data_IF_108294345412
#
_entry.id   IF_108294345412
#
_cell.length_a   1.000
_cell.length_b   1.000
_cell.length_c   1.000
_cell.angle_alpha   90.00
_cell.angle_beta   90.00
_cell.angle_gamma   90.00
#
_symmetry.space_group_name_H-M   'P 1'
#
loop_
_entity.id
_entity.type
_entity.pdbx_description
1 polymer ?
#
# COMPACT_ATOMS: atom_id res chain seq x y z
N UNK A 1 -16.19 -34.38 25.60
CA UNK A 1 -17.60 -33.72 24.64
C UNK A 1 -17.12 -35.02 22.86
N UNK A 2 -18.05 -35.80 23.19
CA UNK A 2 -17.54 -36.72 21.81
C UNK A 2 -17.92 -35.92 20.48
N UNK A 3 -17.55 -35.79 19.56
CA UNK A 3 -18.10 -34.64 18.08
C UNK A 3 -18.54 -36.19 17.72
N UNK A 4 -20.35 -35.91 17.15
CA UNK A 4 -20.76 -37.16 16.09
C UNK A 4 -19.90 -37.12 15.36
N UNK A 5 -19.87 -38.49 14.44
CA UNK A 5 -19.12 -38.73 13.20
C UNK A 5 -20.49 -39.17 12.34
N UNK A 6 -22.10 -38.79 12.75
CA UNK A 6 -23.02 -38.74 11.37
C UNK A 6 -23.30 -37.41 11.82
N UNK A 7 -23.40 -36.28 10.47
CA UNK A 7 -24.30 -34.93 10.49
C UNK A 7 -23.12 -33.86 10.09
N UNK A 8 -23.76 -32.48 10.70
CA UNK A 8 -22.76 -31.42 10.58
C UNK A 8 -22.11 -31.59 11.67
N UNK A 9 -20.52 -31.50 11.69
CA UNK A 9 -19.87 -31.41 12.57
C UNK A 9 -19.71 -30.19 13.50
N UNK A 10 -19.60 -30.29 14.86
CA UNK A 10 -19.68 -28.81 15.55
C UNK A 10 -18.84 -27.70 14.79
N UNK A 11 -18.87 -26.41 14.79
CA UNK A 11 -18.24 -25.33 14.24
C UNK A 11 -17.15 -25.31 15.48
N UNK A 12 -17.65 -25.43 16.94
CA UNK A 12 -16.79 -25.20 18.27
C UNK A 12 -16.92 -26.14 19.29
N UNK A 13 -15.38 -26.57 19.65
CA UNK A 13 -15.25 -27.61 20.31
C UNK A 13 -15.63 -27.96 21.77
N UNK A 14 -16.50 -26.65 22.34
CA UNK A 14 -16.82 -26.17 23.69
C UNK A 14 -17.40 -24.79 23.54
N UNK A 15 -18.21 -24.75 24.90
CA UNK A 15 -19.35 -23.60 25.00
C UNK A 15 -18.09 -22.02 24.98
N UNK A 16 -16.88 -22.39 25.64
CA UNK A 16 -16.07 -21.47 25.91
C UNK A 16 -15.22 -20.92 24.59
N UNK A 17 -14.70 -21.69 23.79
CA UNK A 17 -14.47 -21.57 22.20
C UNK A 17 -15.18 -21.19 21.53
N UNK A 18 -17.04 -21.26 21.70
CA UNK A 18 -18.11 -20.51 20.74
C UNK A 18 -17.65 -19.14 21.26
N UNK A 19 -17.86 -18.63 22.75
CA UNK A 19 -17.57 -17.60 23.93
C UNK A 19 -16.47 -16.41 23.47
N UNK A 20 -15.42 -17.18 23.19
CA UNK A 20 -13.64 -16.58 22.88
C UNK A 20 -14.17 -15.93 21.39
N UNK A 21 -15.08 -16.95 20.49
CA UNK A 21 -15.09 -16.12 18.77
C UNK A 21 -15.99 -15.18 19.08
N UNK A 22 -16.97 -15.50 19.78
CA UNK A 22 -17.97 -13.80 19.55
C UNK A 22 -17.19 -13.20 20.30
N UNK A 23 -16.59 -12.70 21.39
CA UNK A 23 -15.66 -11.87 21.95
C UNK A 23 -14.97 -11.42 20.79
N UNK A 24 -13.73 -12.45 20.15
CA UNK A 24 -13.03 -11.87 18.87
C UNK A 24 -13.41 -11.30 17.98
N UNK A 25 -14.85 -11.42 18.06
CA UNK A 25 -15.46 -10.38 16.68
C UNK A 25 -16.15 -9.27 17.46
N UNK A 26 -16.46 -9.63 18.40
CA UNK A 26 -16.94 -7.67 19.09
C UNK A 26 -15.63 -6.92 19.42
N UNK A 27 -14.51 -7.56 19.55
CA UNK A 27 -13.39 -7.20 20.16
C UNK A 27 -12.64 -6.39 18.29
N UNK A 28 -13.01 -7.25 17.18
CA UNK A 28 -12.96 -6.26 15.95
C UNK A 28 -13.96 -5.49 14.97
N UNK A 29 -14.79 -5.17 16.18
CA UNK A 29 -16.48 -4.61 15.58
C UNK A 29 -15.47 -3.51 15.85
N UNK A 30 -15.82 -2.46 14.07
CA UNK A 30 -15.50 -1.33 13.68
C UNK A 30 -13.53 -1.14 13.92
N UNK A 31 -13.30 -2.29 13.42
CA UNK A 31 -11.68 -2.51 12.55
C UNK A 31 -11.52 -2.88 11.19
N UNK A 32 -12.99 -2.98 10.55
CA UNK A 32 -12.79 -3.55 9.42
C UNK A 32 -11.80 -2.81 8.39
N UNK A 33 -10.92 -3.31 7.80
CA UNK A 33 -10.65 -2.40 6.81
C UNK A 33 -11.35 -2.46 5.43
N UNK A 34 -11.58 -1.61 4.87
CA UNK A 34 -12.80 -1.07 3.50
C UNK A 34 -12.07 -2.24 2.21
N UNK A 35 -12.51 -3.13 1.60
CA UNK A 35 -12.38 -4.07 0.47
C UNK A 35 -11.26 -3.05 -0.57
N UNK A 36 -11.74 -1.82 -1.17
CA UNK A 36 -10.78 -1.00 -1.39
C UNK A 36 -9.51 -0.61 -1.06
N UNK A 37 -8.80 -0.91 0.10
CA UNK A 37 -8.01 -0.24 0.80
C UNK A 37 -6.72 -0.95 0.51
N UNK A 38 -5.61 -0.45 0.29
CA UNK A 38 -3.99 -0.54 0.21
C UNK A 38 -3.37 -0.76 1.49
N UNK A 39 -2.76 -2.16 1.58
CA UNK A 39 -2.23 -2.35 2.88
C UNK A 39 -0.58 -2.48 2.56
N UNK A 40 -0.22 -1.52 3.05
CA UNK A 40 1.18 -1.18 2.93
C UNK A 40 2.16 -1.33 4.59
N UNK A 41 3.74 -2.12 4.46
CA UNK A 41 4.08 -1.93 5.79
C UNK A 41 4.70 -0.24 5.81
N UNK A 42 5.18 -0.28 6.99
CA UNK A 42 6.01 1.15 7.47
C UNK A 42 7.24 1.41 6.28
N UNK A 43 7.67 0.66 5.77
CA UNK A 43 9.10 0.16 5.14
C UNK A 43 8.23 0.98 3.56
N UNK A 44 7.67 0.22 2.74
CA UNK A 44 7.27 0.57 2.13
C UNK A 44 6.19 1.41 1.63
N UNK A 45 5.46 2.00 2.93
CA UNK A 45 5.06 3.30 2.60
C UNK A 45 5.87 4.36 2.46
N UNK A 46 7.40 4.62 3.06
CA UNK A 46 8.60 5.71 3.21
C UNK A 46 9.26 5.20 1.93
N UNK A 47 9.70 4.26 1.25
CA UNK A 47 10.23 3.92 0.22
C UNK A 47 9.03 4.55 -1.08
N UNK A 48 7.67 3.85 -0.77
CA UNK A 48 7.15 4.80 -2.24
C UNK A 48 7.54 6.52 -1.66
N UNK A 49 6.92 7.56 -0.88
CA UNK A 49 7.27 8.50 -0.43
C UNK A 49 8.74 9.14 -0.81
N UNK A 50 9.81 8.41 -0.92
CA UNK A 50 11.05 8.86 -1.24
C UNK A 50 11.19 8.88 -2.94
N UNK A 51 10.75 7.92 -3.33
CA UNK A 51 10.47 7.87 -4.87
C UNK A 51 9.56 8.94 -5.25
N UNK A 52 8.08 9.34 -4.98
CA UNK A 52 7.75 10.65 -5.17
C UNK A 52 8.28 11.76 -4.73
N UNK A 53 9.15 11.81 -3.89
CA UNK A 53 9.79 13.19 -3.62
C UNK A 53 11.23 13.19 -4.96
N UNK A 54 11.78 12.45 -4.93
CA UNK A 54 12.67 12.08 -6.01
C UNK A 54 12.10 12.66 -7.35
N UNK A 55 10.60 12.16 -7.76
CA UNK A 55 10.08 12.43 -8.85
C UNK A 55 9.73 14.03 -8.60
N UNK A 56 9.33 14.59 -8.04
CA UNK A 56 8.59 16.10 -7.81
C UNK A 56 10.16 16.67 -7.88
N UNK A 57 11.02 16.23 -7.27
CA UNK A 57 12.25 17.41 -7.53
C UNK A 57 12.82 17.21 -8.96
N UNK A 58 12.97 16.20 -9.81
CA UNK A 58 12.89 16.05 -10.71
C UNK A 58 11.99 16.95 -12.20
N UNK A 59 10.84 17.27 -11.51
CA UNK A 59 9.63 18.07 -12.31
C UNK A 59 10.22 19.32 -12.16
N UNK A 60 10.46 19.68 -10.68
CA UNK A 60 11.12 20.80 -10.55
C UNK A 60 12.01 21.88 -10.93
N UNK A 61 13.49 20.48 -11.31
CA UNK A 61 14.55 20.81 -11.59
C UNK A 61 14.12 21.61 -13.23
N UNK A 62 13.37 20.58 -14.07
CA UNK A 62 12.74 20.45 -15.29
C UNK A 62 12.36 21.99 -15.27
N UNK A 63 11.50 22.10 -14.44
CA UNK A 63 10.64 23.78 -14.57
C UNK A 63 11.45 24.91 -13.99
N UNK A 64 12.66 24.70 -13.58
CA UNK A 64 13.78 25.19 -13.80
C UNK A 64 14.56 25.89 -14.81
N UNK A 65 15.48 24.60 -15.75
CA UNK A 65 15.60 24.65 -16.57
C UNK A 65 15.06 25.31 -18.08
N UNK A 66 13.91 25.26 -17.93
CA UNK A 66 12.66 25.31 -18.82
C UNK A 66 12.63 27.59 -18.51
N UNK A 67 12.52 27.79 -17.27
CA UNK A 67 12.07 29.01 -17.27
C UNK A 67 14.14 30.17 -17.43
N UNK A 68 14.83 29.14 -17.59
CA UNK A 68 16.04 29.50 -17.16
C UNK A 68 16.35 29.53 -19.09
N UNK A 69 15.52 28.83 -19.79
CA UNK A 69 15.95 28.43 -21.18
C UNK A 69 17.31 27.48 -21.52
N UNK A 70 16.79 26.68 -20.94
CA UNK A 70 18.40 25.87 -20.75
C UNK A 70 17.94 25.22 -22.37
N UNK A 71 19.08 24.66 -22.62
CA UNK A 71 19.71 24.25 -24.26
C UNK A 71 18.49 22.83 -24.75
N UNK A 72 18.00 22.40 -25.41
CA UNK A 72 17.23 21.34 -26.10
C UNK A 72 17.85 20.34 -25.41
N UNK A 73 19.10 19.59 -25.69
CA UNK A 73 19.52 19.04 -25.25
C UNK A 73 19.59 18.52 -23.67
N UNK A 74 19.71 19.88 -22.74
CA UNK A 74 19.77 19.31 -20.96
C UNK A 74 18.27 19.24 -20.71
N UNK A 75 17.12 19.72 -21.74
CA UNK A 75 15.33 19.64 -21.48
C UNK A 75 15.06 18.26 -21.97
N UNK A 76 15.62 17.62 -22.88
CA UNK A 76 15.49 16.53 -23.29
C UNK A 76 16.09 15.27 -21.98
N UNK A 77 17.26 15.61 -21.35
CA UNK A 77 18.06 14.86 -20.45
C UNK A 77 16.72 15.00 -18.94
N UNK A 78 16.75 16.17 -18.97
CA UNK A 78 15.96 15.89 -17.45
C UNK A 78 14.53 15.41 -17.99
N UNK A 79 13.74 15.39 -19.06
CA UNK A 79 12.80 14.89 -19.11
C UNK A 79 12.72 13.29 -19.16
N UNK A 80 13.78 12.81 -19.61
CA UNK A 80 14.24 11.10 -19.58
C UNK A 80 14.08 11.10 -18.16
N UNK A 81 14.84 11.39 -17.91
CA UNK A 81 15.02 11.46 -15.94
C UNK A 81 13.88 11.16 -15.30
N UNK A 82 12.91 12.78 -15.15
CA UNK A 82 11.52 12.53 -14.93
C UNK A 82 10.73 11.48 -15.33
N UNK A 83 10.53 10.67 -16.20
CA UNK A 83 10.42 9.74 -16.94
C UNK A 83 10.60 8.17 -16.19
N UNK A 84 11.93 7.92 -16.26
CA UNK A 84 12.50 7.10 -15.75
C UNK A 84 11.89 6.89 -13.83
N UNK A 85 11.73 8.19 -13.25
CA UNK A 85 11.76 8.19 -11.63
C UNK A 85 10.09 8.14 -11.27
N UNK A 86 9.38 8.38 -12.95
CA UNK A 86 8.05 8.60 -12.69
C UNK A 86 7.58 6.71 -12.55
N UNK A 87 8.30 5.89 -13.81
CA UNK A 87 7.85 4.84 -13.82
C UNK A 87 8.27 4.00 -12.70
N UNK A 88 9.76 4.18 -11.72
CA UNK A 88 10.05 3.67 -10.52
C UNK A 88 8.71 4.12 -9.60
N UNK A 89 8.34 5.35 -9.72
CA UNK A 89 7.07 5.74 -8.81
C UNK A 89 6.07 4.94 -8.52
N UNK A 90 5.70 4.92 -9.79
CA UNK A 90 4.41 3.95 -9.86
C UNK A 90 4.44 2.64 -9.82
N UNK A 91 5.82 2.18 -8.90
CA UNK A 91 5.42 0.53 -8.93
C UNK A 91 5.59 0.14 -7.14
N UNK A 92 3.80 0.00 -6.71
CA UNK A 92 3.55 0.24 -5.72
C UNK A 92 4.24 -1.72 -5.14
N UNK A 93 4.68 -1.99 -5.42
CA UNK A 93 5.15 -3.52 -5.27
C UNK A 93 6.43 -4.13 -6.10
#
# INVERSE_FOLDING_TARGET
>A
MVDSELGRRRKYCKRSCRQRAYEQRTLLEGTSIPDDAVILSSAEAADFGDRMFALRCAAEDLGTAVAERADHDVLAGLTDTLLELAREAEKLR
#
